data_IF_769298429869
#
_entry.id   IF_769298429869
#
_cell.length_a   1.000
_cell.length_b   1.000
_cell.length_c   1.000
_cell.angle_alpha   90.00
_cell.angle_beta   90.00
_cell.angle_gamma   90.00
#
_symmetry.space_group_name_H-M   'P 1'
#
loop_
_entity.id
_entity.type
_entity.pdbx_description
1 polymer ?
#
# COMPACT_ATOMS: atom_id res chain seq x y z
N UNK A 1 15.93 -3.12 10.41
CA UNK A 1 15.22 -2.36 11.27
C UNK A 1 14.88 -0.80 10.11
N UNK A 2 13.91 -0.85 9.48
CA UNK A 2 13.71 0.17 8.67
C UNK A 2 12.33 0.41 8.89
N UNK A 3 11.62 1.27 9.74
CA UNK A 3 10.73 1.85 10.46
C UNK A 3 9.67 2.04 9.16
N UNK A 4 8.64 1.14 9.51
CA UNK A 4 6.95 1.15 8.48
C UNK A 4 6.50 2.78 8.63
N UNK A 5 7.09 3.46 9.78
CA UNK A 5 6.29 4.83 9.63
C UNK A 5 7.18 5.86 8.89
N UNK A 6 7.77 5.58 7.95
CA UNK A 6 8.34 6.42 6.71
C UNK A 6 7.10 6.14 5.54
N UNK A 7 6.40 5.23 5.72
CA UNK A 7 5.55 5.23 4.45
C UNK A 7 4.67 5.93 4.44
N UNK A 8 4.16 7.11 3.29
CA UNK A 8 3.78 8.25 3.68
C UNK A 8 2.04 8.04 3.51
N UNK A 9 1.39 7.24 3.98
CA UNK A 9 0.33 6.82 4.35
C UNK A 9 0.38 6.76 5.43
N UNK A 10 -0.43 8.81 6.11
CA UNK A 10 -0.38 8.75 7.36
C UNK A 10 -1.36 8.81 7.54
N UNK A 11 -2.33 8.12 7.06
CA UNK A 11 -4.29 7.91 7.77
C UNK A 11 -4.77 6.26 7.10
N UNK A 12 -5.36 5.66 7.88
CA UNK A 12 -5.96 4.60 7.07
C UNK A 12 -7.27 5.19 6.30
N UNK A 13 -7.79 6.47 6.08
CA UNK A 13 -8.93 7.35 5.24
C UNK A 13 -8.45 7.54 3.77
N UNK A 14 -6.36 7.64 3.84
CA UNK A 14 -6.20 8.30 2.54
C UNK A 14 -6.12 6.70 1.65
N UNK A 15 -5.39 5.56 2.52
CA UNK A 15 -5.71 5.05 1.88
C UNK A 15 -6.88 3.73 1.25
N UNK A 16 -8.32 4.18 2.20
CA UNK A 16 -9.25 3.83 1.32
C UNK A 16 -9.35 4.25 0.55
N UNK A 17 -9.42 5.87 -0.13
CA UNK A 17 -9.85 6.25 -1.18
C UNK A 17 -8.84 6.05 -2.13
N UNK A 18 -7.42 5.65 -1.84
CA UNK A 18 -6.42 5.57 -2.99
C UNK A 18 -6.67 4.18 -3.29
N UNK A 19 -6.49 3.78 -4.64
CA UNK A 19 -6.28 2.81 -6.22
C UNK A 19 -5.20 1.72 -5.45
N UNK A 20 -5.57 0.55 -5.40
CA UNK A 20 -4.56 -0.20 -5.39
C UNK A 20 -3.33 -0.69 -6.01
N UNK A 21 -3.59 0.13 -7.52
CA UNK A 21 -2.73 0.35 -8.50
C UNK A 21 -1.92 1.77 -8.03
N UNK A 22 -2.37 2.63 -7.51
CA UNK A 22 -1.46 3.89 -6.95
C UNK A 22 -0.84 3.45 -5.65
N UNK A 23 -1.47 2.72 -4.99
CA UNK A 23 -0.38 2.07 -3.78
C UNK A 23 0.60 1.37 -3.85
N UNK A 24 0.49 0.70 -4.80
CA UNK A 24 1.94 -0.74 -5.07
C UNK A 24 2.74 0.41 -6.16
N UNK A 25 2.48 1.16 -7.15
CA UNK A 25 3.03 1.94 -7.72
C UNK A 25 4.15 2.83 -6.65
N UNK A 26 3.43 3.33 -5.88
CA UNK A 26 3.74 4.67 -4.54
C UNK A 26 5.48 3.39 -4.04
N UNK A 27 4.97 2.57 -3.25
CA UNK A 27 5.06 1.82 -2.52
C UNK A 27 6.53 1.15 -3.06
N UNK A 28 6.23 0.49 -4.46
CA UNK A 28 7.29 -0.13 -5.14
C UNK A 28 8.47 1.24 -5.50
N UNK A 29 8.00 2.04 -5.91
CA UNK A 29 8.78 3.16 -6.34
C UNK A 29 9.63 4.03 -5.02
N UNK A 30 9.54 3.73 -3.74
CA UNK A 30 9.58 3.85 -2.77
C UNK A 30 10.60 3.31 -1.88
N UNK A 31 10.38 2.02 -2.29
CA UNK A 31 11.33 0.60 -2.06
C UNK A 31 12.44 0.62 -2.86
N UNK A 32 12.19 1.28 -4.28
CA UNK A 32 13.57 0.56 -5.13
C UNK A 32 13.14 -0.42 -5.98
N UNK A 33 12.27 -0.99 -5.40
CA UNK A 33 11.86 -2.12 -5.50
C UNK A 33 10.15 -2.61 -6.83
N UNK A 34 10.21 -2.87 -8.20
CA UNK A 34 9.22 -3.18 -8.67
C UNK A 34 9.13 -4.66 -8.56
N UNK A 35 9.63 -5.57 -7.80
CA UNK A 35 9.05 -6.82 -7.61
C UNK A 35 7.68 -6.97 -6.96
N UNK A 36 7.32 -5.73 -6.18
CA UNK A 36 6.27 -5.86 -5.62
C UNK A 36 4.80 -5.48 -6.57
N UNK A 37 5.10 -3.92 -7.81
CA UNK A 37 4.16 -4.12 -8.23
C UNK A 37 4.05 -5.49 -9.40
N UNK A 38 4.90 -6.08 -9.46
CA UNK A 38 4.43 -7.64 -10.58
C UNK A 38 4.21 -8.70 -9.34
N UNK A 39 4.30 -8.74 -8.24
CA UNK A 39 4.14 -9.92 -7.21
C UNK A 39 2.91 -9.50 -7.16
N UNK A 40 1.85 -11.07 -7.27
CA UNK A 40 0.26 -10.87 -7.16
C UNK A 40 -0.20 -11.22 -5.71
N UNK A 41 1.38 -11.37 -4.97
CA UNK A 41 1.25 -11.43 -3.41
C UNK A 41 1.22 -10.06 -3.10
N UNK A 42 2.11 -9.49 -3.32
CA UNK A 42 2.03 -7.64 -3.17
C UNK A 42 0.58 -6.71 -3.34
N UNK A 43 0.04 -7.42 -3.99
CA UNK A 43 -0.85 -7.09 -4.78
C UNK A 43 -2.35 -7.39 -4.13
N UNK A 44 -2.47 -8.12 -3.36
CA UNK A 44 -3.16 -9.13 -3.07
C UNK A 44 -3.22 -8.19 -1.01
N UNK A 45 -1.80 -8.03 -0.88
CA UNK A 45 -1.45 -7.95 0.34
C UNK A 45 -2.09 -6.54 0.75
N UNK A 46 -1.81 -5.56 -0.35
CA UNK A 46 -2.38 -3.77 -0.70
C UNK A 46 -3.94 -3.67 -1.04
N UNK A 47 -4.52 -4.58 -1.34
CA UNK A 47 -5.99 -4.95 -1.05
C UNK A 47 -6.42 -4.87 0.17
N UNK A 48 -6.13 -6.07 0.64
CA UNK A 48 -6.45 -6.73 1.69
C UNK A 48 -6.23 -5.29 3.35
N UNK A 49 -4.82 -4.56 2.79
CA UNK A 49 -4.64 -3.29 3.77
C UNK A 49 -6.14 -2.22 3.24
N UNK A 50 -6.29 -2.26 2.02
CA UNK A 50 -7.02 -1.21 1.58
C UNK A 50 -9.03 -1.55 1.97
N UNK A 51 -9.29 -2.65 2.05
CA UNK A 51 -10.59 -3.27 2.28
C UNK A 51 -10.79 -3.39 3.98
N UNK A 52 -9.63 -3.54 4.97
CA UNK A 52 -9.69 -3.46 6.13
C UNK A 52 -10.10 -1.96 6.47
N UNK A 53 -9.51 -0.95 5.63
CA UNK A 53 -8.90 0.67 5.62
C UNK A 53 -10.54 1.19 5.73
N UNK A 54 -11.19 0.78 4.80
CA UNK A 54 -13.08 0.66 4.38
C UNK A 54 -13.54 0.52 5.68
N UNK A 55 -13.25 -1.19 6.14
CA UNK A 55 -13.78 -1.73 7.11
C UNK A 55 -13.78 -0.85 8.35
N UNK A 56 -13.17 0.03 8.31
CA UNK A 56 -12.57 0.88 9.70
C UNK A 56 -13.19 2.36 9.16
N UNK A 57 -13.81 2.55 8.55
CA UNK A 57 -14.62 3.95 8.12
C UNK A 57 -16.05 3.96 8.52
#
# INVERSE_FOLDING_TARGET
MQRLEQIGINSLPELAEASVGDIVTAVAGQLGSTCWKNSPQARAAIQAAIDLAKSRQ
#
